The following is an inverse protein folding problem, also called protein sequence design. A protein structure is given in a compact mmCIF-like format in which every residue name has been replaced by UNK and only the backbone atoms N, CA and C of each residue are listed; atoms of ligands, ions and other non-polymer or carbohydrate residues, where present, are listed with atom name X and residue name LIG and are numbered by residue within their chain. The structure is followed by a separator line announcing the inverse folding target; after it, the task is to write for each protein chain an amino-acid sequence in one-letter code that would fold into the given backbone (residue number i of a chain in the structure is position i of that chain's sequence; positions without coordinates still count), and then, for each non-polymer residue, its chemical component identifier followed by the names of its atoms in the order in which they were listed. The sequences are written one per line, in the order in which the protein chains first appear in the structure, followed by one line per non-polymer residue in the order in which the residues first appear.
data_IF_444399881397
#
_entry.id   IF_444399881397
#
_cell.length_a   1.000
_cell.length_b   1.000
_cell.length_c   1.000
_cell.angle_alpha   90.00
_cell.angle_beta   90.00
_cell.angle_gamma   90.00
#
_symmetry.space_group_name_H-M   'P 1'
#
loop_
_entity.id
_entity.type
_entity.pdbx_description
1 polymer ?
#
# COMPACT_ATOMS: atom_id res chain seq x y z
N UNK A 1 -1.90 -21.22 30.64
CA UNK A 1 -2.20 -20.03 30.40
C UNK A 1 -1.73 -19.74 29.37
N UNK A 2 -2.84 -19.21 28.53
CA UNK A 2 -2.52 -19.02 27.20
C UNK A 2 -2.25 -17.78 26.74
N UNK A 3 -0.70 -17.83 27.29
CA UNK A 3 0.18 -16.50 26.96
C UNK A 3 0.26 -16.56 25.75
N UNK A 4 -0.43 -14.96 25.36
CA UNK A 4 -0.33 -14.72 23.82
C UNK A 4 0.82 -13.50 23.67
N UNK A 5 2.48 -14.04 23.35
CA UNK A 5 3.24 -13.29 23.21
C UNK A 5 3.17 -12.31 22.02
N UNK A 6 2.44 -13.20 21.18
CA UNK A 6 2.35 -11.90 19.90
C UNK A 6 1.55 -10.72 19.99
N UNK A 7 0.68 -10.82 20.81
CA UNK A 7 0.03 -9.20 21.30
C UNK A 7 0.63 -8.60 21.92
N UNK A 8 1.19 -8.86 23.13
CA UNK A 8 1.99 -8.12 24.11
C UNK A 8 3.30 -7.97 23.13
N UNK A 9 3.75 -8.75 21.97
CA UNK A 9 4.73 -8.04 21.30
C UNK A 9 4.48 -6.96 20.21
N UNK A 10 3.64 -6.75 19.77
CA UNK A 10 3.04 -5.77 18.75
C UNK A 10 2.70 -4.73 19.50
N UNK A 11 2.27 -4.52 20.44
CA UNK A 11 1.99 -3.38 21.42
C UNK A 11 3.01 -2.76 21.90
N UNK A 12 4.32 -3.63 22.05
CA UNK A 12 5.68 -3.08 22.00
C UNK A 12 6.45 -2.59 21.14
N UNK A 13 6.10 -3.32 20.36
CA UNK A 13 7.15 -2.83 18.94
C UNK A 13 7.19 -1.54 18.71
N UNK A 14 8.70 -1.25 18.80
CA UNK A 14 8.61 0.31 18.64
C UNK A 14 8.65 0.52 16.60
N UNK A 15 7.92 2.02 16.30
CA UNK A 15 7.96 2.31 15.31
C UNK A 15 9.68 2.72 14.26
N UNK A 16 9.96 3.03 14.97
CA UNK A 16 11.54 3.20 14.68
C UNK A 16 12.62 1.91 14.27
N UNK A 17 12.14 0.57 14.63
CA UNK A 17 12.78 -0.49 14.61
C UNK A 17 11.94 -1.24 12.74
N UNK A 18 11.22 -0.59 12.50
CA UNK A 18 10.61 -0.27 11.18
C UNK A 18 11.97 -0.01 10.16
N UNK A 19 11.95 -0.28 9.07
CA UNK A 19 12.87 -0.26 7.78
C UNK A 19 11.54 0.58 7.15
N UNK A 20 12.31 2.10 6.93
CA UNK A 20 11.53 3.01 5.91
C UNK A 20 11.82 2.39 4.43
N UNK A 21 10.47 2.24 3.90
CA UNK A 21 10.64 1.85 2.60
C UNK A 21 9.70 2.85 1.89
N UNK A 22 10.32 3.74 0.68
CA UNK A 22 9.83 4.35 -0.26
C UNK A 22 8.44 3.69 -0.77
N UNK A 23 7.44 4.15 -0.27
CA UNK A 23 5.99 4.03 -0.94
C UNK A 23 5.76 4.56 -1.88
N UNK A 24 6.24 3.99 -3.27
CA UNK A 24 5.38 4.92 -4.45
C UNK A 24 3.85 4.58 -4.58
N UNK A 25 2.79 5.96 -3.80
CA UNK A 25 1.71 5.75 -4.05
C UNK A 25 1.16 6.08 -5.14
N UNK A 26 1.03 5.05 -6.45
CA UNK A 26 0.05 4.72 -7.39
C UNK A 26 -0.63 5.42 -6.92
N UNK A 27 -1.43 6.35 -6.81
CA UNK A 27 -3.14 7.13 -7.33
C UNK A 27 -3.24 6.45 -8.66
N UNK A 28 -3.98 5.82 -9.06
CA UNK A 28 -3.94 4.97 -10.18
C UNK A 28 -5.30 6.07 -10.65
N UNK A 29 -5.27 7.23 -10.55
CA UNK A 29 -5.77 8.16 -11.85
C UNK A 29 -4.61 8.13 -12.72
N UNK A 30 -5.12 6.78 -13.33
CA UNK A 30 -4.14 6.29 -14.57
C UNK A 30 -3.41 7.67 -15.41
N UNK A 31 -2.26 6.61 -15.79
CA UNK A 31 -1.64 8.06 -16.50
C UNK A 31 -2.39 8.35 -17.84
N UNK A 32 -1.83 9.41 -17.77
CA UNK A 32 -2.66 10.62 -18.93
C UNK A 32 -2.93 9.14 -20.46
N UNK A 33 -1.75 8.57 -20.85
CA UNK A 33 -1.71 7.81 -21.88
C UNK A 33 -2.82 6.26 -21.61
N UNK A 34 -2.45 6.10 -20.85
CA UNK A 34 -3.87 4.68 -20.09
C UNK A 34 -5.27 5.48 -19.97
N UNK A 35 -5.86 6.92 -19.29
CA UNK A 35 -6.99 6.98 -19.40
C UNK A 35 -7.44 7.45 -21.50
N UNK A 36 -6.08 7.97 -21.87
CA UNK A 36 -6.56 8.43 -23.79
C UNK A 36 -6.71 6.77 -24.31
N UNK A 37 -5.97 6.03 -23.64
CA UNK A 37 -6.64 4.24 -24.54
C UNK A 37 -7.91 3.79 -23.98
N UNK A 38 -8.21 3.41 -22.91
CA UNK A 38 -9.55 3.30 -22.41
C UNK A 38 -10.86 4.45 -23.08
N UNK A 39 -9.69 5.59 -22.80
CA UNK A 39 -11.39 6.82 -24.12
C UNK A 39 -11.37 6.32 -25.58
N UNK A 40 -10.39 5.49 -26.08
CA UNK A 40 -10.38 5.09 -27.37
C UNK A 40 -11.31 3.72 -27.51
N UNK A 41 -10.77 2.63 -26.61
CA UNK A 41 -11.07 1.58 -25.95
C UNK A 41 -12.96 1.47 -26.24
N UNK A 42 -13.22 2.31 -25.19
CA UNK A 42 -14.54 2.68 -24.90
C UNK A 42 -15.87 3.52 -25.82
N UNK A 43 -14.43 3.92 -27.31
CA UNK A 43 -15.82 4.58 -27.63
C UNK A 43 -15.80 3.61 -29.43
N UNK A 44 -15.24 2.13 -29.62
CA UNK A 44 -15.69 1.71 -30.36
C UNK A 44 -17.41 0.71 -30.15
#
# INVERSE_FOLDING_TARGET
MCDKPAVAKIERSDKSELKKTEMQKKNLLLSKEMIEHVKQVGKS
#
